data_IF_977015536373
#
_entry.id   IF_977015536373
#
_cell.length_a   1.000
_cell.length_b   1.000
_cell.length_c   1.000
_cell.angle_alpha   90.00
_cell.angle_beta   90.00
_cell.angle_gamma   90.00
#
_symmetry.space_group_name_H-M   'P 1'
#
loop_
_entity.id
_entity.type
_entity.pdbx_description
1 polymer ?
#
# COMPACT_ATOMS: atom_id res chain seq x y z
N UNK A 1 -19.56 -6.26 3.82
CA UNK A 1 -19.09 -5.78 3.07
C UNK A 1 -19.43 -6.20 1.59
N UNK A 2 -19.39 -4.95 1.19
CA UNK A 2 -19.63 -5.06 -0.28
C UNK A 2 -18.70 -4.68 -1.20
N UNK A 3 -18.05 -5.31 -2.43
CA UNK A 3 -17.64 -4.79 -3.60
C UNK A 3 -18.18 -4.28 -4.41
N UNK A 4 -17.34 -3.67 -5.23
CA UNK A 4 -17.49 -2.62 -6.13
C UNK A 4 -16.51 -2.51 -7.32
N UNK A 5 -16.89 -3.16 -8.31
CA UNK A 5 -15.87 -3.08 -9.40
C UNK A 5 -15.69 -1.99 -10.35
N UNK A 6 -14.95 -0.56 -10.59
CA UNK A 6 -15.07 0.37 -11.24
C UNK A 6 -13.42 0.14 -12.00
N UNK A 7 -14.26 0.15 -13.23
CA UNK A 7 -12.46 0.26 -14.58
C UNK A 7 -12.31 1.45 -15.28
N UNK A 8 -13.26 2.11 -15.34
CA UNK A 8 -13.85 3.42 -16.39
C UNK A 8 -13.38 4.99 -15.79
N UNK A 9 -14.13 5.20 -14.66
CA UNK A 9 -14.18 6.09 -13.77
C UNK A 9 -12.92 7.13 -13.30
N UNK A 10 -11.99 8.08 -13.50
CA UNK A 10 -11.33 8.72 -13.05
C UNK A 10 -11.29 9.92 -12.71
N UNK A 11 -10.45 10.88 -11.75
CA UNK A 11 -10.67 12.01 -11.22
C UNK A 11 -12.14 12.30 -10.53
N UNK A 12 -12.81 13.10 -11.09
CA UNK A 12 -14.12 13.99 -10.32
C UNK A 12 -15.16 12.93 -10.86
N UNK A 13 -15.17 12.44 -12.24
CA UNK A 13 -16.00 10.87 -12.19
C UNK A 13 -16.00 9.98 -11.25
N UNK A 14 -14.90 9.76 -10.81
CA UNK A 14 -14.94 8.48 -9.91
C UNK A 14 -15.28 9.43 -8.82
N UNK A 15 -14.82 10.17 -7.79
CA UNK A 15 -15.11 11.24 -6.46
C UNK A 15 -16.88 11.35 -6.74
N UNK A 16 -17.39 11.56 -8.06
CA UNK A 16 -18.66 12.14 -8.19
C UNK A 16 -19.35 10.18 -7.71
N UNK A 17 -19.16 9.36 -8.25
CA UNK A 17 -19.48 8.08 -7.95
C UNK A 17 -19.05 7.37 -6.56
N UNK A 18 -18.17 7.40 -6.37
CA UNK A 18 -17.67 7.44 -4.69
C UNK A 18 -18.75 8.09 -3.54
N UNK A 19 -18.71 9.19 -3.76
CA UNK A 19 -19.72 10.33 -2.78
C UNK A 19 -21.10 9.46 -3.07
N UNK A 20 -22.04 9.12 -3.96
CA UNK A 20 -22.96 8.91 -4.03
C UNK A 20 -23.14 7.27 -3.58
N UNK A 21 -21.96 6.92 -3.59
CA UNK A 21 -21.84 5.39 -3.06
C UNK A 21 -22.18 5.30 -1.72
N UNK A 22 -21.07 6.13 -0.82
CA UNK A 22 -20.98 6.05 0.22
C UNK A 22 -21.98 6.76 0.56
N UNK A 23 -23.01 7.46 0.22
CA UNK A 23 -23.95 7.88 0.88
C UNK A 23 -24.89 6.76 1.02
N UNK A 24 -24.96 6.05 -0.53
CA UNK A 24 -26.12 5.17 -0.26
C UNK A 24 -26.13 3.67 0.52
N UNK A 25 -24.50 3.12 0.47
CA UNK A 25 -24.14 2.47 1.39
C UNK A 25 -24.08 2.62 3.16
N UNK A 26 -24.24 3.71 3.34
CA UNK A 26 -24.01 4.01 4.78
C UNK A 26 -22.35 3.78 5.33
N UNK A 27 -21.65 3.05 4.09
CA UNK A 27 -20.20 3.04 4.52
C UNK A 27 -19.16 3.38 5.54
N UNK A 28 -18.73 3.07 6.37
CA UNK A 28 -17.62 3.82 7.77
C UNK A 28 -16.35 3.64 6.99
N UNK A 29 -15.84 3.20 6.57
CA UNK A 29 -14.59 2.42 5.79
C UNK A 29 -14.82 2.21 4.17
N UNK A 30 -13.86 2.14 3.02
CA UNK A 30 -13.75 2.70 1.76
C UNK A 30 -12.55 2.43 1.63
N UNK A 31 -12.17 1.10 1.43
CA UNK A 31 -10.91 0.96 0.24
C UNK A 31 -11.08 1.57 -0.94
N UNK A 32 -9.88 1.88 -1.85
CA UNK A 32 -9.75 2.28 -2.99
C UNK A 32 -8.32 1.69 -3.50
N UNK A 33 -8.41 -0.16 -4.18
CA UNK A 33 -7.50 -0.52 -4.82
C UNK A 33 -7.38 -0.85 -6.06
N UNK A 34 -6.77 -0.20 -7.19
CA UNK A 34 -5.11 0.58 -6.46
C UNK A 34 -5.78 2.01 -6.75
N UNK A 35 -5.02 2.90 -5.71
CA UNK A 35 -5.27 4.35 -5.89
C UNK A 35 -5.02 4.66 -7.49
N UNK A 36 -4.02 4.37 -7.81
CA UNK A 36 -3.39 4.90 -9.31
C UNK A 36 -4.55 4.36 -10.17
N UNK A 37 -5.56 3.60 -10.32
CA UNK A 37 -6.52 3.43 -11.83
C UNK A 37 -7.35 4.04 -11.51
N UNK A 38 -7.60 5.73 -10.09
CA UNK A 38 -8.74 6.20 -10.07
C UNK A 38 -8.00 7.87 -10.00
N UNK A 39 -7.19 7.99 -9.84
CA UNK A 39 -6.22 9.38 -9.95
C UNK A 39 -6.99 10.46 -10.65
N UNK A 40 -6.81 9.95 -11.88
CA UNK A 40 -6.95 10.46 -13.80
C UNK A 40 -5.82 11.64 -14.01
N UNK A 41 -4.61 10.93 -13.08
CA UNK A 41 -2.93 11.51 -13.95
C UNK A 41 -1.94 10.71 -13.41
N UNK A 42 -0.87 11.75 -13.66
CA UNK A 42 0.29 11.30 -13.11
C UNK A 42 0.86 11.63 -11.70
N UNK A 43 0.74 10.39 -10.99
CA UNK A 43 0.88 10.12 -9.47
C UNK A 43 2.11 11.15 -8.47
N UNK A 44 3.07 11.19 -9.59
CA UNK A 44 4.49 12.00 -9.43
C UNK A 44 4.10 13.37 -9.57
N UNK A 45 2.92 14.06 -10.08
CA UNK A 45 2.78 15.28 -10.33
C UNK A 45 1.79 15.58 -8.85
N UNK A 46 2.50 16.93 -8.16
CA UNK A 46 1.74 17.59 -6.92
C UNK A 46 0.81 17.95 -7.26
N UNK A 47 0.48 18.69 -8.35
CA UNK A 47 -1.09 19.18 -8.60
C UNK A 47 -2.00 18.04 -8.81
N UNK A 48 -1.85 17.22 -9.54
CA UNK A 48 -2.62 15.73 -9.56
C UNK A 48 -3.23 14.92 -8.26
N UNK A 49 -2.20 14.89 -7.39
CA UNK A 49 -2.05 14.37 -6.11
C UNK A 49 -3.09 15.14 -5.46
N UNK A 50 -2.50 16.57 -5.31
CA UNK A 50 -3.38 17.60 -4.35
C UNK A 50 -4.69 17.67 -4.63
N UNK A 51 -4.63 18.03 -6.15
CA UNK A 51 -6.48 17.80 -6.53
C UNK A 51 -7.11 16.64 -6.49
N UNK A 52 -6.79 15.61 -6.49
CA UNK A 52 -7.55 14.27 -6.17
C UNK A 52 -7.57 13.97 -4.40
N UNK A 53 -6.59 13.94 -3.48
CA UNK A 53 -6.61 13.99 -2.41
C UNK A 53 -7.84 15.28 -1.58
N UNK A 54 -7.28 16.19 -1.92
CA UNK A 54 -7.91 17.61 -1.54
C UNK A 54 -8.78 18.25 -1.74
N UNK A 55 -9.30 18.29 -3.17
CA UNK A 55 -10.64 18.80 -4.07
C UNK A 55 -11.44 17.77 -3.93
N UNK A 56 -11.04 16.82 -4.41
CA UNK A 56 -12.05 15.14 -4.66
C UNK A 56 -12.64 14.42 -3.53
N UNK A 57 -11.26 14.24 -2.63
CA UNK A 57 -11.74 12.95 -1.93
C UNK A 57 -11.80 13.79 -0.50
N UNK A 58 -11.38 14.54 0.32
CA UNK A 58 -11.20 14.94 1.32
C UNK A 58 -13.02 15.66 1.37
N UNK A 59 -13.61 16.56 0.52
CA UNK A 59 -14.65 16.86 0.87
C UNK A 59 -15.63 15.87 1.18
N UNK A 60 -15.74 14.67 0.86
CA UNK A 60 -16.67 13.54 0.71
C UNK A 60 -16.29 12.42 1.85
N UNK A 61 -15.24 12.66 2.59
CA UNK A 61 -14.60 11.93 4.08
C UNK A 61 -14.70 13.72 4.99
N UNK A 62 -15.32 14.95 4.72
CA UNK A 62 -16.17 15.82 5.84
C UNK A 62 -17.56 15.60 5.84
N UNK A 63 -18.23 15.26 4.33
CA UNK A 63 -19.35 15.36 4.60
C UNK A 63 -19.72 13.87 5.35
N UNK A 64 -19.66 12.85 4.66
CA UNK A 64 -20.09 11.36 5.29
C UNK A 64 -19.43 10.70 6.61
N UNK A 65 -18.13 11.26 7.11
CA UNK A 65 -17.36 10.46 8.23
C UNK A 65 -16.76 9.55 8.05
N UNK A 66 -16.72 9.25 6.48
CA UNK A 66 -15.95 7.88 5.75
C UNK A 66 -14.90 7.97 6.25
N UNK A 67 -13.93 6.93 6.21
CA UNK A 67 -12.44 6.52 6.43
C UNK A 67 -12.68 5.71 4.83
N UNK A 68 -11.48 6.37 4.24
CA UNK A 68 -10.55 6.44 2.94
C UNK A 68 -9.33 5.56 3.64
N UNK A 69 -9.21 3.68 3.17
CA UNK A 69 -7.81 3.52 2.99
C UNK A 69 -7.54 3.57 1.28
N UNK A 70 -6.59 3.98 1.33
CA UNK A 70 -5.64 3.81 -0.19
C UNK A 70 -4.73 3.16 -0.26
N UNK A 71 -5.04 2.76 -1.26
CA UNK A 71 -4.33 1.05 -1.47
C UNK A 71 -3.10 1.15 -2.76
N UNK A 72 -1.81 1.51 -2.43
CA UNK A 72 -0.75 1.84 -3.84
C UNK A 72 0.24 1.23 -3.45
N UNK A 73 0.91 0.69 -4.59
CA UNK A 73 2.05 -0.39 -4.78
C UNK A 73 3.14 0.33 -5.07
N UNK A 74 4.48 0.00 -3.97
CA UNK A 74 5.92 0.31 -4.41
C UNK A 74 6.21 0.43 -5.98
N UNK A 75 7.17 0.89 -6.52
CA UNK A 75 7.31 0.78 -7.66
C UNK A 75 9.17 -0.48 -7.68
N UNK A 76 9.14 -1.00 -8.40
CA UNK A 76 9.93 -1.70 -8.47
C UNK A 76 11.14 -1.32 -8.24
N UNK A 77 12.27 -1.93 -7.60
CA UNK A 77 13.53 -1.61 -7.19
C UNK A 77 14.31 -1.74 -8.59
N UNK A 78 15.02 -0.61 -8.60
CA UNK A 78 15.70 0.07 -10.29
C UNK A 78 17.36 -0.17 -9.98
N UNK A 79 17.84 -0.97 -9.39
CA UNK A 79 19.47 -1.55 -8.64
C UNK A 79 19.23 -2.78 -7.94
N UNK A 80 20.92 -3.18 -8.06
CA UNK A 80 21.37 -3.82 -6.66
C UNK A 80 21.96 -3.06 -5.39
N UNK A 81 21.61 -1.91 -5.17
CA UNK A 81 22.65 -1.22 -4.31
C UNK A 81 21.30 -0.79 -3.19
N UNK A 82 20.20 -1.15 -3.39
CA UNK A 82 18.79 -0.70 -2.54
C UNK A 82 19.57 -1.13 -1.11
N UNK A 83 19.79 -0.06 -0.18
CA UNK A 83 20.15 -0.40 1.11
C UNK A 83 18.67 -0.61 1.40
N UNK A 84 18.66 -1.01 2.86
CA UNK A 84 17.00 -1.23 3.75
C UNK A 84 16.69 -0.13 3.69
N UNK A 85 16.18 0.48 3.67
CA UNK A 85 14.95 2.25 3.53
C UNK A 85 14.53 1.94 5.07
N UNK A 86 14.31 2.46 6.01
CA UNK A 86 13.85 2.84 6.84
C UNK A 86 12.08 2.77 6.51
N UNK A 87 11.53 2.31 7.01
CA UNK A 87 10.23 2.63 7.36
C UNK A 87 9.49 3.98 6.75
N UNK A 88 9.77 5.13 7.30
CA UNK A 88 9.70 6.39 6.40
C UNK A 88 9.97 6.97 5.30
N UNK A 89 11.15 5.87 4.79
CA UNK A 89 11.87 6.28 3.20
C UNK A 89 10.82 5.61 2.68
N UNK A 90 10.47 4.56 2.57
CA UNK A 90 9.66 3.66 2.26
C UNK A 90 8.16 4.38 1.74
N UNK A 91 7.70 4.92 2.77
CA UNK A 91 6.59 5.97 3.01
C UNK A 91 6.59 6.96 1.91
N UNK A 92 7.77 7.50 2.01
CA UNK A 92 8.08 8.40 0.89
C UNK A 92 8.21 8.23 -0.59
N UNK A 93 9.07 7.08 -0.78
CA UNK A 93 9.56 6.25 -1.93
C UNK A 93 8.12 5.66 -2.79
N UNK A 94 7.19 5.56 -1.69
CA UNK A 94 5.97 4.52 -3.20
C UNK A 94 5.29 5.09 -3.63
N UNK A 95 5.04 6.82 -3.41
CA UNK A 95 3.82 7.55 -4.08
C UNK A 95 4.22 8.17 -5.12
N UNK A 96 5.30 8.46 -5.60
CA UNK A 96 5.83 9.38 -6.36
C UNK A 96 5.76 10.45 -6.64
N UNK A 97 4.62 11.45 -5.56
CA UNK A 97 4.78 12.66 -5.03
C UNK A 97 4.72 12.60 -3.08
N UNK A 98 5.20 13.95 -2.65
CA UNK A 98 5.14 13.87 -0.82
C UNK A 98 4.06 14.07 -0.47
N UNK A 99 2.74 14.66 -1.64
CA UNK A 99 1.87 15.01 -1.07
C UNK A 99 1.16 13.87 -0.25
N UNK A 100 0.59 12.73 -1.08
CA UNK A 100 0.04 11.74 -0.54
C UNK A 100 0.39 11.15 0.40
N UNK A 101 1.92 11.47 0.75
CA UNK A 101 1.78 10.69 2.29
C UNK A 101 1.86 11.94 3.45
N UNK A 102 1.88 13.15 2.93
CA UNK A 102 1.73 14.38 3.93
C UNK A 102 -0.05 14.47 4.13
N UNK A 103 -0.54 14.14 3.43
CA UNK A 103 -2.23 14.54 3.28
C UNK A 103 -2.61 13.17 3.94
N UNK A 104 -1.99 11.68 4.20
CA UNK A 104 -2.41 11.22 4.66
C UNK A 104 -2.32 10.96 6.28
N UNK A 105 -3.42 10.47 7.41
CA UNK A 105 -3.15 10.61 8.41
C UNK A 105 -2.49 9.57 9.39
N UNK A 106 -2.79 8.33 8.33
CA UNK A 106 -1.39 7.25 8.79
C UNK A 106 -1.05 7.05 7.57
N UNK A 107 0.24 6.10 6.88
CA UNK A 107 1.02 5.14 6.42
C UNK A 107 1.20 4.21 6.60
N UNK A 108 0.59 3.30 6.40
CA UNK A 108 0.96 1.65 6.70
C UNK A 108 2.22 1.10 5.53
N UNK A 109 3.07 0.48 5.90
CA UNK A 109 3.85 0.17 4.91
C UNK A 109 4.04 -1.59 5.15
N UNK A 110 3.77 -2.24 3.86
CA UNK A 110 3.97 -3.43 3.78
C UNK A 110 5.25 -3.86 2.90
N UNK A 111 6.43 -4.47 3.56
CA UNK A 111 7.44 -5.06 2.32
C UNK A 111 7.68 -6.49 2.92
N UNK A 112 7.75 -7.27 1.56
CA UNK A 112 8.33 -8.48 1.30
C UNK A 112 9.87 -8.53 1.74
N UNK A 113 9.93 -9.50 2.69
CA UNK A 113 11.60 -9.24 3.59
C UNK A 113 12.22 -10.69 3.30
N UNK A 114 11.61 -11.76 3.09
CA UNK A 114 12.11 -12.78 2.85
C UNK A 114 11.65 -13.70 1.62
N UNK A 115 12.23 -14.51 1.10
CA UNK A 115 11.55 -15.52 -0.21
C UNK A 115 11.16 -16.80 0.24
N UNK A 116 11.46 -16.93 1.56
CA UNK A 116 11.26 -18.34 1.75
C UNK A 116 9.72 -18.90 2.13
N UNK A 117 9.30 -19.75 2.21
CA UNK A 117 8.26 -20.32 2.73
C UNK A 117 8.42 -20.32 4.04
N UNK A 118 7.08 -20.41 5.28
CA UNK A 118 5.87 -19.41 4.15
C UNK A 118 6.77 -17.63 4.22
N UNK A 119 6.38 -16.90 3.03
CA UNK A 119 6.97 -15.81 3.17
C UNK A 119 6.45 -14.54 3.54
N UNK A 120 7.50 -14.10 4.01
CA UNK A 120 7.82 -13.15 5.41
C UNK A 120 7.75 -11.29 5.37
N UNK A 121 7.22 -10.61 5.51
CA UNK A 121 6.92 -9.35 5.57
C UNK A 121 6.57 -8.76 6.79
N UNK A 122 7.76 -7.29 6.48
CA UNK A 122 7.47 -6.19 7.64
C UNK A 122 6.45 -5.22 7.33
N UNK A 123 6.02 -5.06 8.18
CA UNK A 123 4.24 -4.10 8.65
C UNK A 123 4.96 -3.29 9.67
N UNK A 124 4.92 -2.17 8.85
CA UNK A 124 5.71 -1.16 9.74
C UNK A 124 4.40 0.80 9.71
N UNK A 125 4.38 1.06 10.28
CA UNK A 125 4.09 2.37 10.69
C UNK A 125 4.59 3.74 10.43
N UNK A 126 4.49 4.24 9.29
CA UNK A 126 5.57 5.68 8.82
C UNK A 126 5.11 7.21 9.62
N UNK A 127 4.03 6.73 10.12
CA UNK A 127 3.76 8.40 11.01
C UNK A 127 3.11 7.51 11.85
N UNK A 128 3.16 8.61 12.99
CA UNK A 128 2.44 8.17 14.73
C UNK A 128 2.29 7.01 14.80
N UNK A 129 3.76 6.00 14.62
CA UNK A 129 3.60 4.84 15.31
C UNK A 129 3.67 4.33 16.83
N UNK A 130 3.85 5.50 17.48
CA UNK A 130 3.26 6.10 19.10
C UNK A 130 1.61 5.78 19.39
N UNK A 131 1.19 5.91 18.41
CA UNK A 131 -0.16 6.22 18.58
C UNK A 131 -1.21 5.53 17.84
N UNK A 132 -0.05 4.35 16.93
CA UNK A 132 -1.03 3.23 15.75
C UNK A 132 -1.66 2.00 17.15
N UNK A 133 -0.93 1.86 18.49
CA UNK A 133 -1.23 0.76 19.43
C UNK A 133 -0.79 -0.24 18.20
N UNK A 134 0.38 -0.62 17.35
CA UNK A 134 0.98 -1.27 17.14
C UNK A 134 1.67 -2.07 18.17
N UNK A 135 1.61 -3.20 18.67
CA UNK A 135 2.25 -4.11 19.58
C UNK A 135 3.23 -5.21 18.95
N UNK A 136 4.49 -5.55 19.64
CA UNK A 136 5.02 -6.36 19.32
C UNK A 136 4.57 -7.63 19.63
N UNK A 137 4.83 -9.33 19.88
CA UNK A 137 4.48 -10.18 20.47
C UNK A 137 4.48 -10.19 22.03
N UNK A 138 5.16 -9.80 22.45
CA UNK A 138 5.43 -9.00 23.49
C UNK A 138 4.32 -7.88 24.57
N UNK A 139 3.99 -7.53 23.50
CA UNK A 139 2.67 -6.44 23.72
C UNK A 139 3.59 -5.05 24.30
N UNK A 140 4.64 -5.03 23.88
CA UNK A 140 5.23 -3.75 23.57
C UNK A 140 4.99 -3.11 22.36
N UNK A 141 4.72 -1.46 22.62
CA UNK A 141 4.70 -0.96 20.94
C UNK A 141 5.80 -0.75 20.41
N UNK A 142 5.46 -0.46 19.14
CA UNK A 142 6.30 -0.65 17.96
C UNK A 142 5.83 0.06 17.07
N UNK A 143 6.94 0.40 15.98
CA UNK A 143 6.77 1.35 15.02
C UNK A 143 6.80 0.20 13.77
N UNK A 144 7.13 -0.71 13.80
CA UNK A 144 7.29 -2.07 12.75
C UNK A 144 7.28 -3.32 13.71
N UNK A 145 6.57 -4.22 13.03
CA UNK A 145 6.15 -5.57 12.87
C UNK A 145 6.72 -6.62 12.00
N UNK A 146 7.28 -7.80 12.30
CA UNK A 146 7.48 -8.78 11.01
C UNK A 146 6.23 -9.94 11.18
N UNK A 147 5.74 -9.87 10.07
CA UNK A 147 4.70 -11.14 10.04
C UNK A 147 4.96 -11.98 8.88
N UNK A 148 4.25 -13.27 8.76
CA UNK A 148 4.10 -13.68 7.97
C UNK A 148 2.76 -14.76 7.78
N UNK A 149 2.57 -15.02 6.71
CA UNK A 149 1.61 -16.18 5.74
C UNK A 149 1.39 -17.50 6.96
N UNK A 150 0.15 -17.93 6.99
CA UNK A 150 -0.38 -18.75 7.94
C UNK A 150 -0.23 -19.92 6.82
N UNK A 151 0.44 -21.13 7.18
CA UNK A 151 0.61 -22.31 6.21
C UNK A 151 -0.79 -23.40 6.16
N UNK A 152 -1.12 -24.75 5.08
CA UNK A 152 -2.05 -25.16 4.62
C UNK A 152 -2.77 -24.41 4.07
N UNK A 153 -3.13 -23.27 3.70
CA UNK A 153 -3.82 -22.98 2.57
C UNK A 153 -4.87 -21.85 3.46
N UNK A 154 -4.43 -20.97 4.99
CA UNK A 154 -5.13 -20.69 5.97
C UNK A 154 -4.30 -18.73 5.39
N UNK A 155 -5.72 -17.82 5.17
CA UNK A 155 -5.81 -16.72 5.29
C UNK A 155 -5.94 -16.22 6.50
N UNK A 156 -4.03 -16.33 7.33
CA UNK A 156 -4.04 -15.92 8.02
C UNK A 156 -2.36 -15.36 7.97
N UNK A 157 -2.70 -14.16 9.07
CA UNK A 157 -1.50 -13.56 9.30
C UNK A 157 -0.73 -13.82 10.95
N UNK A 158 0.43 -14.22 11.16
CA UNK A 158 1.41 -14.76 11.93
C UNK A 158 2.05 -13.67 12.65
N UNK A 159 2.39 -13.40 13.61
CA UNK A 159 3.85 -12.74 13.79
C UNK A 159 4.91 -13.82 13.45
N UNK A 160 5.82 -12.90 12.70
CA UNK A 160 7.41 -13.76 12.56
C UNK A 160 8.40 -13.26 12.96
N UNK A 161 9.71 -13.92 13.73
CA UNK A 161 11.05 -13.68 14.01
C UNK A 161 11.42 -13.03 13.11
N UNK A 162 12.41 -11.45 13.55
CA UNK A 162 12.95 -10.54 12.79
C UNK A 162 14.16 -11.53 11.71
N UNK A 163 14.10 -11.50 10.51
CA UNK A 163 15.50 -12.15 10.03
C UNK A 163 15.96 -10.90 9.58
N UNK A 164 17.95 -11.57 9.96
CA UNK A 164 18.48 -10.50 9.15
C UNK A 164 18.43 -10.35 7.79
N UNK A 165 18.24 -9.35 6.93
CA UNK A 165 18.25 -9.43 5.73
C UNK A 165 20.01 -9.74 5.36
N UNK A 166 19.31 -11.22 4.38
CA UNK A 166 20.11 -11.72 3.65
C UNK A 166 20.33 -11.00 2.48
N UNK A 167 20.76 -10.17 1.85
CA UNK A 167 20.64 -10.21 0.44
C UNK A 167 20.96 -10.97 -0.37
N UNK A 168 20.03 -12.07 -0.64
CA UNK A 168 20.30 -13.38 -1.50
C UNK A 168 21.03 -12.86 -3.10
N UNK A 169 22.53 -13.07 -3.02
CA UNK A 169 23.32 -12.34 -4.15
C UNK A 169 23.15 -13.71 -5.50
N UNK A 170 22.43 -14.41 -5.00
CA UNK A 170 21.85 -16.00 -6.23
C UNK A 170 21.24 -15.45 -7.15
N UNK A 171 19.93 -15.45 -6.47
CA UNK A 171 18.68 -15.17 -6.92
C UNK A 171 18.07 -14.08 -7.96
N UNK A 172 19.64 -13.52 -8.02
CA UNK A 172 19.59 -12.32 -9.11
C UNK A 172 20.19 -12.28 -10.33
N UNK A 173 20.64 -13.86 -10.70
CA UNK A 173 20.93 -14.81 -11.66
C UNK A 173 20.49 -15.06 -12.75
N UNK A 174 19.32 -15.15 -12.29
CA UNK A 174 18.52 -16.16 -13.73
C UNK A 174 17.78 -15.02 -14.89
N UNK A 175 18.45 -15.22 -15.56
CA UNK A 175 17.95 -14.52 -17.30
C UNK A 175 16.51 -15.00 -17.35
N UNK A 176 15.55 -14.12 -17.39
CA UNK A 176 14.49 -14.54 -18.26
C UNK A 176 14.63 -15.38 -19.49
N UNK A 177 14.30 -16.62 -19.55
CA UNK A 177 14.60 -17.32 -20.71
C UNK A 177 13.61 -17.19 -20.97
N UNK A 178 13.55 -16.42 -22.80
CA UNK A 178 12.45 -16.06 -23.27
C UNK A 178 12.00 -17.39 -24.46
N UNK A 179 10.93 -17.41 -23.96
CA UNK A 179 10.27 -18.51 -24.21
C UNK A 179 10.02 -18.18 -25.35
N UNK A 180 10.31 -18.98 -26.21
CA UNK A 180 9.40 -19.19 -27.97
C UNK A 180 8.07 -19.57 -28.12
N UNK A 181 7.50 -18.39 -28.15
CA UNK A 181 5.97 -18.67 -28.57
C UNK A 181 5.94 -18.74 -29.98
N UNK A 182 5.41 -20.04 -30.20
CA UNK A 182 5.00 -20.18 -31.64
C UNK A 182 4.25 -19.38 -32.17
N UNK A 183 4.79 -18.50 -33.02
CA UNK A 183 3.69 -17.42 -34.09
C UNK A 183 2.28 -18.51 -34.58
N UNK A 184 1.03 -18.64 -34.29
CA UNK A 184 0.34 -18.67 -35.12
C UNK A 184 -0.25 -17.84 -35.62
#
# INVERSE_FOLDING_TARGET
>A
MLFFRETVRTGTDFATMLRRLVRKTKADVVYIDPLLSYMGGNPADIEVCANFTRHLLQPIMMETGVVLVLVHHFPKPKGKDDKPESVADLAYSGFGSSDLTNWAREVIVMKEVGFNNPRKFMLGMAKRADRSGMTDKEGKVTGSIMIQRGTGGDISWNYAEPEKFVVDKESARKPYSKGKYPRR
#
